data_IF_024496955568
#
_entry.id   IF_024496955568
#
_cell.length_a   1.000
_cell.length_b   1.000
_cell.length_c   1.000
_cell.angle_alpha   90.00
_cell.angle_beta   90.00
_cell.angle_gamma   90.00
#
_symmetry.space_group_name_H-M   'P 1'
#
loop_
_entity.id
_entity.type
_entity.pdbx_description
1 polymer ?
#
# COMPACT_ATOMS: atom_id res chain seq x y z
N UNK A 1 -7.45 3.57 -13.29
CA UNK A 1 -7.06 4.60 -12.19
C UNK A 1 -8.13 5.36 -11.17
N UNK A 2 -9.12 6.24 -11.86
CA UNK A 2 -9.96 6.56 -11.01
C UNK A 2 -10.60 5.93 -9.85
N UNK A 3 -11.16 4.18 -11.06
CA UNK A 3 -12.10 3.33 -10.17
C UNK A 3 -11.52 3.06 -8.76
N UNK A 4 -10.37 2.91 -9.08
CA UNK A 4 -9.46 1.82 -8.02
C UNK A 4 -9.17 3.38 -7.03
N UNK A 5 -8.90 4.25 -7.33
CA UNK A 5 -8.94 5.35 -6.23
C UNK A 5 -10.07 5.72 -5.42
N UNK A 6 -11.21 5.69 -6.13
CA UNK A 6 -12.47 5.43 -5.28
C UNK A 6 -12.78 4.85 -4.46
N UNK A 7 -12.01 3.40 -5.02
CA UNK A 7 -12.40 2.04 -4.25
C UNK A 7 -11.84 1.92 -3.04
N UNK A 8 -10.60 2.92 -3.39
CA UNK A 8 -9.31 3.05 -2.16
C UNK A 8 -9.96 3.99 -0.99
N UNK A 9 -10.08 5.06 -2.23
CA UNK A 9 -10.30 6.52 -0.32
C UNK A 9 -11.89 5.64 0.35
N UNK A 10 -13.09 5.13 -0.24
CA UNK A 10 -13.67 4.23 0.33
C UNK A 10 -13.59 3.05 1.55
N UNK A 11 -11.87 3.00 1.54
CA UNK A 11 -11.44 1.72 2.42
C UNK A 11 -10.57 2.57 3.44
N UNK A 12 -9.44 3.74 2.81
CA UNK A 12 -8.50 4.30 4.00
C UNK A 12 -8.99 6.13 3.88
N UNK A 13 -8.43 6.74 4.97
CA UNK A 13 -8.88 8.17 5.18
C UNK A 13 -8.56 9.24 4.47
N UNK A 14 -7.48 8.56 3.45
CA UNK A 14 -7.03 9.39 2.28
C UNK A 14 -7.67 9.82 1.29
N UNK A 15 -7.65 11.25 0.98
CA UNK A 15 -8.32 11.53 -0.21
C UNK A 15 -7.54 11.12 -1.29
N UNK A 16 -8.32 10.71 -2.56
CA UNK A 16 -7.76 9.84 -3.68
C UNK A 16 -6.78 10.78 -4.36
N UNK A 17 -6.32 11.71 -4.42
CA UNK A 17 -5.02 12.21 -4.58
C UNK A 17 -3.68 11.86 -3.79
N UNK A 18 -4.15 12.02 -2.66
CA UNK A 18 -3.19 11.45 -1.51
C UNK A 18 -2.52 9.95 -1.88
N UNK A 19 -3.61 9.32 -2.00
CA UNK A 19 -3.61 7.91 -2.17
C UNK A 19 -2.63 7.42 -3.61
N UNK A 20 -3.56 8.35 -4.94
CA UNK A 20 -2.38 8.55 -6.02
C UNK A 20 -0.64 9.03 -5.68
N UNK A 21 -0.58 9.78 -5.25
CA UNK A 21 0.53 10.27 -4.87
C UNK A 21 1.35 9.70 -4.19
N UNK A 22 1.26 8.70 -3.01
CA UNK A 22 1.85 8.09 -2.16
C UNK A 22 2.02 6.62 -3.04
N UNK A 23 1.26 5.87 -4.06
CA UNK A 23 1.59 4.80 -4.48
C UNK A 23 2.68 5.44 -5.65
N UNK A 24 2.59 6.63 -6.35
CA UNK A 24 3.57 7.08 -7.03
C UNK A 24 4.95 6.95 -6.32
N UNK A 25 5.08 7.47 -5.12
CA UNK A 25 6.48 7.73 -4.52
C UNK A 25 6.88 6.22 -4.20
N UNK A 26 5.92 5.55 -3.87
CA UNK A 26 6.37 4.22 -3.26
C UNK A 26 7.14 3.10 -4.35
N UNK A 27 6.49 3.58 -6.07
CA UNK A 27 7.20 2.65 -7.34
C UNK A 27 8.42 3.41 -7.66
N UNK A 28 8.12 4.61 -7.03
CA UNK A 28 10.03 5.53 -7.20
C UNK A 28 10.58 4.63 -6.81
N UNK A 29 10.73 4.34 -4.85
CA UNK A 29 11.67 3.98 -4.38
C UNK A 29 11.93 2.64 -4.17
N UNK A 30 10.44 1.67 -5.02
CA UNK A 30 10.84 0.31 -5.16
C UNK A 30 11.68 0.08 -5.96
N UNK A 31 11.92 0.90 -7.13
CA UNK A 31 12.34 1.00 -8.48
C UNK A 31 13.79 1.34 -7.89
N UNK A 32 14.43 2.17 -7.55
CA UNK A 32 15.52 2.96 -6.54
C UNK A 32 16.34 1.11 -6.49
N UNK A 33 15.32 0.35 -5.75
CA UNK A 33 15.82 -1.10 -5.33
C UNK A 33 15.86 -2.25 -6.03
N UNK A 34 15.33 -1.73 -8.00
CA UNK A 34 15.39 -2.73 -8.73
C UNK A 34 13.66 -3.32 -8.74
N UNK A 35 13.17 -3.02 -7.78
CA UNK A 35 12.02 -3.55 -7.63
C UNK A 35 10.71 -3.04 -8.42
N UNK A 36 10.62 -4.28 -9.43
CA UNK A 36 9.68 -3.19 -10.41
C UNK A 36 8.17 -3.97 -9.96
N UNK A 37 7.43 -2.59 -8.95
CA UNK A 37 6.09 -2.30 -9.40
C UNK A 37 5.39 -1.37 -8.94
N UNK A 38 4.55 -1.51 -9.95
CA UNK A 38 3.28 0.24 -10.72
C UNK A 38 2.52 0.52 -9.50
N UNK A 39 2.62 2.07 -9.79
CA UNK A 39 1.54 2.18 -8.73
C UNK A 39 -0.04 2.11 -8.86
N UNK A 40 -0.58 1.56 -9.92
CA UNK A 40 -1.89 1.08 -9.84
C UNK A 40 -1.95 -0.10 -9.35
N UNK A 41 -1.19 -0.62 -9.27
CA UNK A 41 -0.71 -2.38 -8.58
C UNK A 41 -0.51 -2.38 -6.99
N UNK A 42 0.24 -1.54 -6.82
CA UNK A 42 0.56 -1.04 -5.54
C UNK A 42 -0.55 -0.63 -4.38
N UNK A 43 -1.41 -0.11 -5.47
CA UNK A 43 -2.84 0.53 -4.58
C UNK A 43 -4.00 -0.73 -4.54
N UNK A 44 -3.71 -1.92 -5.50
CA UNK A 44 -4.85 -2.53 -5.80
C UNK A 44 -4.65 -3.70 -4.47
N UNK A 45 -2.57 -3.90 -4.45
CA UNK A 45 -2.06 -4.79 -3.44
C UNK A 45 -3.09 -4.42 -1.80
N UNK A 46 -2.34 -3.19 -1.76
CA UNK A 46 -2.56 -2.93 -0.60
C UNK A 46 -3.83 -2.40 0.28
N UNK A 47 -4.82 -2.51 -1.21
CA UNK A 47 -6.34 -2.27 -1.00
C UNK A 47 -6.97 -4.00 -0.49
N UNK A 48 -5.93 -5.29 -0.60
CA UNK A 48 -6.45 -6.58 -0.24
C UNK A 48 -6.02 -6.44 1.52
N UNK A 49 -5.26 -5.62 1.68
CA UNK A 49 -5.04 -5.88 3.23
C UNK A 49 -6.02 -5.46 3.91
N UNK A 50 -6.98 -6.03 4.55
CA UNK A 50 -7.94 -6.17 5.79
C UNK A 50 -7.47 -5.74 6.91
N UNK A 51 -8.33 -4.56 7.09
CA UNK A 51 -8.07 -3.28 8.31
C UNK A 51 -9.26 -3.82 9.07
N UNK A 52 -9.08 -4.31 10.05
CA UNK A 52 -10.02 -4.12 10.93
C UNK A 52 -10.33 -3.65 11.87
N UNK A 53 -11.33 -2.85 11.86
CA UNK A 53 -11.90 -1.99 12.62
C UNK A 53 -11.25 -1.24 13.70
N UNK A 54 -10.62 -1.28 14.36
CA UNK A 54 -10.20 -0.64 15.60
C UNK A 54 -8.82 0.56 14.73
N UNK A 55 -8.46 0.72 13.73
CA UNK A 55 -7.80 1.92 13.96
C UNK A 55 -7.77 2.52 12.01
N UNK A 56 -8.31 2.85 12.02
CA UNK A 56 -8.06 4.37 10.45
C UNK A 56 -7.19 4.23 10.28
N UNK A 57 -6.73 3.54 9.76
CA UNK A 57 -5.08 3.16 8.99
C UNK A 57 -4.84 4.24 7.56
N UNK A 58 -4.27 5.10 7.42
CA UNK A 58 -3.81 5.73 6.28
C UNK A 58 -3.13 5.13 5.51
N UNK A 59 -3.33 5.16 4.53
CA UNK A 59 -3.02 4.42 2.64
C UNK A 59 -1.56 5.02 2.65
N UNK A 60 -0.72 5.95 3.26
CA UNK A 60 0.62 6.47 4.04
C UNK A 60 1.22 5.69 4.79
N UNK A 61 -0.06 5.47 6.00
CA UNK A 61 0.84 4.69 7.06
C UNK A 61 1.33 3.17 6.03
N UNK A 62 0.48 2.61 5.53
CA UNK A 62 0.07 1.38 4.84
C UNK A 62 2.11 0.98 3.65
N UNK A 63 1.29 2.34 3.16
CA UNK A 63 3.16 2.39 2.29
C UNK A 63 4.23 2.47 2.67
N UNK A 64 4.03 2.90 3.90
CA UNK A 64 5.31 2.91 5.02
C UNK A 64 5.77 1.89 5.18
N UNK A 65 4.88 0.89 5.65
CA UNK A 65 4.97 -0.57 6.72
C UNK A 65 5.09 -1.22 5.18
N UNK A 66 4.88 -1.62 4.02
CA UNK A 66 4.75 -2.13 2.84
C UNK A 66 6.22 -2.05 2.24
N UNK A 67 6.79 -0.80 2.34
CA UNK A 67 8.08 -0.47 1.79
C UNK A 67 8.94 -1.13 2.80
N UNK A 68 9.06 -1.03 4.22
CA UNK A 68 10.21 -1.51 4.97
C UNK A 68 10.00 -2.92 5.03
N UNK A 69 9.17 -3.72 4.72
CA UNK A 69 8.82 -5.34 4.46
C UNK A 69 9.49 -5.77 3.03
N UNK A 70 9.28 -4.72 2.00
CA UNK A 70 10.40 -4.77 1.06
C UNK A 70 11.59 -4.55 0.85
N UNK A 71 11.75 -4.19 1.71
CA UNK A 71 13.68 -3.84 2.46
C UNK A 71 14.30 -4.95 2.97
N UNK A 72 13.41 -5.52 4.22
CA UNK A 72 13.78 -6.88 4.75
C UNK A 72 13.82 -7.84 3.51
N UNK A 73 13.60 -7.99 2.16
CA UNK A 73 13.86 -8.86 1.53
C UNK A 73 12.17 -9.76 1.46
N UNK A 74 11.34 -9.09 1.82
CA UNK A 74 9.67 -10.14 1.65
C UNK A 74 9.71 -10.02 -0.04
N UNK A 75 8.78 -10.82 -0.88
CA UNK A 75 8.10 -10.20 -1.65
C UNK A 75 6.87 -10.04 -1.78
N UNK A 76 6.12 -9.40 -2.54
CA UNK A 76 4.56 -8.78 -2.30
C UNK A 76 3.93 -9.72 -1.48
N UNK A 77 3.75 -11.03 -1.98
CA UNK A 77 2.41 -11.52 -1.39
C UNK A 77 3.44 -12.03 0.23
N UNK A 78 4.23 -12.22 0.76
CA UNK A 78 4.46 -12.43 2.10
C UNK A 78 4.66 -10.90 2.73
N UNK A 79 4.80 -9.78 2.14
CA UNK A 79 4.79 -8.36 2.41
C UNK A 79 3.14 -8.28 2.98
N UNK A 80 2.03 -8.64 2.53
CA UNK A 80 0.98 -8.34 2.32
C UNK A 80 0.84 -9.38 3.55
N UNK A 81 0.64 -11.01 3.31
CA UNK A 81 0.55 -11.70 4.96
C UNK A 81 1.10 -11.01 6.15
N UNK A 82 2.61 -10.42 6.29
CA UNK A 82 2.69 -9.80 7.42
C UNK A 82 1.99 -8.30 7.48
N UNK A 83 1.40 -7.97 7.19
CA UNK A 83 0.49 -6.30 7.37
C UNK A 83 -0.67 -6.89 7.66
N UNK A 84 -1.34 -7.76 6.90
CA UNK A 84 -2.39 -8.64 7.79
C UNK A 84 -2.28 -8.93 9.32
N UNK A 85 -1.46 -9.24 9.42
CA UNK A 85 -1.17 -9.86 10.86
C UNK A 85 -0.32 -9.01 11.65
N UNK A 86 0.25 -7.99 10.98
CA UNK A 86 -0.15 -6.43 12.02
C UNK A 86 -0.61 -5.58 12.00
N UNK A 87 -1.96 -5.55 11.38
CA UNK A 87 -3.21 -5.41 11.74
C UNK A 87 -4.32 -6.01 11.55
N UNK A 88 -4.22 -6.70 13.30
CA UNK A 88 -5.21 -7.71 12.83
C UNK A 88 -6.90 -7.63 13.66
#
# INVERSE_FOLDING_TARGET
MREKLDTASKRFRDHPRMIANRAVQLEGMLQEKKIAERAPEIIDTLCEVQLSGRSVESFSSLTQQYYNLRMEGLDRDKAIVALRQQNP
#
